data_IF_754532666628
#
_entry.id   IF_754532666628
#
_cell.length_a   1.000
_cell.length_b   1.000
_cell.length_c   1.000
_cell.angle_alpha   90.00
_cell.angle_beta   90.00
_cell.angle_gamma   90.00
#
_symmetry.space_group_name_H-M   'P 1'
#
loop_
_entity.id
_entity.type
_entity.pdbx_description
1 polymer ?
#
# COMPACT_ATOMS: atom_id res chain seq x y z
N UNK A 1 -1.14 -0.82 31.18
CA UNK A 1 -1.83 0.01 30.22
C UNK A 1 -2.57 -1.38 30.79
N UNK A 2 -4.09 -0.71 31.62
CA UNK A 2 -4.73 -1.97 31.65
C UNK A 2 -5.78 -2.39 30.95
N UNK A 3 -5.31 -3.61 30.63
CA UNK A 3 -6.40 -4.42 29.27
C UNK A 3 -7.54 -4.91 30.64
N UNK A 4 -8.58 -4.31 30.27
CA UNK A 4 -10.23 -4.88 30.52
C UNK A 4 -10.02 -6.46 30.62
N UNK A 5 -10.15 -7.02 31.80
CA UNK A 5 -9.77 -8.35 31.60
C UNK A 5 -10.98 -9.53 30.80
N UNK A 6 -12.52 -8.76 29.84
CA UNK A 6 -13.13 -9.26 28.95
C UNK A 6 -12.65 -8.74 27.77
N UNK A 7 -11.89 -7.98 27.47
CA UNK A 7 -11.47 -7.38 25.92
C UNK A 7 -9.66 -8.51 25.62
N UNK A 8 -9.33 -9.24 26.84
CA UNK A 8 -8.10 -9.70 26.34
C UNK A 8 -8.04 -10.88 25.12
N UNK A 9 -7.01 -10.52 24.47
CA UNK A 9 -6.96 -11.39 23.33
C UNK A 9 -6.08 -12.66 24.13
N UNK A 10 -6.63 -13.90 23.64
CA UNK A 10 -5.82 -14.74 24.02
C UNK A 10 -5.27 -15.79 22.59
N UNK A 11 -4.27 -16.34 22.87
CA UNK A 11 -3.60 -17.19 21.28
C UNK A 11 -4.60 -18.65 21.52
N UNK A 12 -4.89 -18.76 20.54
CA UNK A 12 -5.70 -20.84 20.59
C UNK A 12 -4.28 -21.00 19.82
N UNK A 13 -3.36 -21.86 20.71
CA UNK A 13 -2.39 -22.55 20.01
C UNK A 13 -2.32 -23.66 19.30
N UNK A 14 -4.35 -24.27 19.39
CA UNK A 14 -4.06 -25.45 18.05
C UNK A 14 -4.83 -24.39 16.80
N UNK A 15 -4.72 -23.29 16.75
CA UNK A 15 -5.24 -22.71 15.16
C UNK A 15 -4.53 -21.68 15.35
N UNK A 16 -3.40 -21.49 15.89
CA UNK A 16 -2.06 -20.78 15.55
C UNK A 16 -2.92 -18.79 15.48
N UNK A 17 -3.73 -19.07 16.01
CA UNK A 17 -4.38 -17.39 15.89
C UNK A 17 -4.91 -16.92 17.10
N UNK A 18 -4.76 -15.45 17.23
CA UNK A 18 -5.37 -14.82 18.14
C UNK A 18 -6.75 -14.51 18.17
N UNK A 19 -7.17 -15.26 19.12
CA UNK A 19 -8.80 -15.23 19.63
C UNK A 19 -9.33 -13.99 20.43
N UNK A 20 -10.44 -13.17 20.26
CA UNK A 20 -11.57 -12.60 21.28
C UNK A 20 -12.02 -13.02 22.19
N UNK A 21 -12.56 -13.03 22.93
CA UNK A 21 -13.80 -13.64 23.91
C UNK A 21 -14.68 -13.24 23.27
N UNK A 22 -15.64 -14.44 22.90
CA UNK A 22 -17.59 -13.84 22.54
C UNK A 22 -17.86 -12.51 23.84
N UNK A 23 -17.65 -11.19 24.28
CA UNK A 23 -18.05 -10.08 24.62
C UNK A 23 -18.14 -9.52 23.85
N UNK A 24 -19.30 -8.30 24.42
CA UNK A 24 -19.50 -6.78 23.93
C UNK A 24 -18.42 -6.28 23.97
N UNK A 25 -17.46 -6.34 24.81
CA UNK A 25 -16.26 -5.62 24.27
C UNK A 25 -15.30 -5.58 23.22
N UNK A 26 -15.55 -7.17 22.34
CA UNK A 26 -14.67 -7.41 21.28
C UNK A 26 -15.12 -6.70 20.68
N UNK A 27 -16.84 -6.68 20.48
CA UNK A 27 -17.76 -6.30 19.43
C UNK A 27 -17.20 -4.92 18.95
N UNK A 28 -17.16 -4.05 20.10
CA UNK A 28 -16.77 -2.63 20.04
C UNK A 28 -15.46 -2.70 19.97
N UNK A 29 -14.65 -3.47 20.64
CA UNK A 29 -13.36 -3.14 19.79
C UNK A 29 -13.11 -3.65 17.92
N UNK A 30 -13.44 -4.17 17.73
CA UNK A 30 -13.81 -4.88 16.51
C UNK A 30 -14.12 -3.54 15.28
N UNK A 31 -15.31 -2.98 15.96
CA UNK A 31 -16.29 -1.55 15.00
C UNK A 31 -14.90 -0.66 15.39
N UNK A 32 -14.35 -0.31 16.17
CA UNK A 32 -13.38 0.86 16.75
C UNK A 32 -12.21 0.69 15.42
N UNK A 33 -11.79 -0.38 15.67
CA UNK A 33 -10.54 -0.76 14.66
C UNK A 33 -11.06 -0.69 12.97
N UNK A 34 -12.25 -0.89 12.85
CA UNK A 34 -12.58 -0.98 11.43
C UNK A 34 -13.12 0.66 10.65
N UNK A 35 -13.61 1.32 11.88
CA UNK A 35 -13.43 2.34 11.63
C UNK A 35 -11.92 3.47 11.73
N UNK A 36 -11.47 3.02 12.65
CA UNK A 36 -10.25 3.51 12.84
C UNK A 36 -9.43 3.01 11.29
N UNK A 37 -9.62 2.24 10.45
CA UNK A 37 -9.05 1.31 9.39
C UNK A 37 -9.35 2.42 8.51
N UNK A 38 -10.97 2.42 8.20
CA UNK A 38 -11.41 3.63 7.50
C UNK A 38 -11.01 5.04 7.31
N UNK A 39 -11.18 5.68 8.57
CA UNK A 39 -10.76 6.86 8.57
C UNK A 39 -9.01 7.06 8.39
N UNK A 40 -8.27 6.37 8.61
CA UNK A 40 -6.62 6.26 8.08
C UNK A 40 -6.90 6.20 6.65
N UNK A 41 -7.57 5.23 6.04
CA UNK A 41 -7.66 5.05 4.52
C UNK A 41 -7.94 6.20 3.93
N UNK A 42 -9.14 7.07 4.77
CA UNK A 42 -9.66 8.46 4.44
C UNK A 42 -8.63 9.75 4.29
N UNK A 43 -8.13 9.49 5.32
CA UNK A 43 -6.69 10.74 5.68
C UNK A 43 -5.45 10.23 4.95
N UNK A 44 -4.85 9.00 4.44
CA UNK A 44 -4.19 8.92 3.24
C UNK A 44 -4.23 9.24 1.96
N UNK A 45 -5.93 9.25 1.50
CA UNK A 45 -6.35 10.00 0.24
C UNK A 45 -5.98 11.29 0.20
N UNK A 46 -6.51 11.48 1.52
CA UNK A 46 -6.72 13.34 1.72
C UNK A 46 -5.45 14.01 1.62
N UNK A 47 -4.31 13.49 2.48
CA UNK A 47 -2.87 13.34 2.10
C UNK A 47 -2.63 13.84 1.05
N UNK A 48 -2.79 12.58 0.15
CA UNK A 48 -1.67 12.50 -0.97
C UNK A 48 -3.02 13.67 -1.57
N UNK A 49 -4.51 13.85 -1.77
CA UNK A 49 -5.31 14.74 -2.60
C UNK A 49 -4.28 16.34 -2.21
N UNK A 50 -4.39 16.38 -0.58
CA UNK A 50 -3.03 18.10 -1.00
C UNK A 50 -2.11 18.18 -1.46
N UNK A 51 -1.14 16.77 -1.19
CA UNK A 51 0.31 16.79 -1.88
C UNK A 51 0.41 17.03 -3.32
N UNK A 52 -1.36 16.57 -4.05
CA UNK A 52 -0.97 16.55 -5.26
C UNK A 52 -1.59 18.18 -5.89
N UNK A 53 -2.76 18.33 -5.01
CA UNK A 53 -2.83 19.92 -5.64
C UNK A 53 -1.44 21.21 -5.36
N UNK A 54 -0.85 21.26 -3.98
CA UNK A 54 0.28 21.56 -3.45
C UNK A 54 1.43 21.62 -4.78
N UNK A 55 1.80 20.24 -5.49
CA UNK A 55 2.73 20.30 -6.04
C UNK A 55 1.62 20.69 -7.79
N UNK A 56 0.59 20.78 -8.08
CA UNK A 56 -0.34 21.23 -8.97
C UNK A 56 0.10 22.76 -9.19
N UNK A 57 0.29 23.29 -7.97
CA UNK A 57 -0.25 24.94 -7.43
C UNK A 57 1.31 25.47 -7.71
N UNK A 58 2.24 24.63 -7.23
CA UNK A 58 3.77 25.02 -7.43
C UNK A 58 3.86 24.71 -9.06
N UNK A 59 3.85 23.61 -9.78
CA UNK A 59 4.07 23.71 -10.81
C UNK A 59 3.30 24.34 -11.78
N UNK A 60 1.97 25.34 -11.30
CA UNK A 60 1.54 26.59 -11.97
C UNK A 60 2.34 27.51 -11.67
N UNK A 61 3.08 28.09 -10.62
CA UNK A 61 3.62 29.31 -10.33
C UNK A 61 4.75 29.00 -11.03
N UNK A 62 5.54 27.89 -11.07
CA UNK A 62 6.67 27.86 -12.05
C UNK A 62 6.38 27.85 -13.29
N UNK A 63 5.25 27.60 -13.97
CA UNK A 63 4.74 27.57 -15.60
C UNK A 63 5.30 29.48 -15.76
N UNK A 64 3.89 30.24 -14.65
CA UNK A 64 3.73 31.57 -15.02
C UNK A 64 5.61 32.16 -15.51
N UNK A 65 6.42 32.17 -14.26
CA UNK A 65 8.00 32.22 -14.22
C UNK A 65 8.63 31.72 -15.26
N UNK A 66 8.25 30.91 -16.16
CA UNK A 66 9.41 30.22 -17.05
C UNK A 66 9.01 30.10 -18.04
N UNK A 67 7.66 30.58 -18.48
CA UNK A 67 6.64 31.01 -19.67
C UNK A 67 7.46 32.28 -20.65
N UNK A 68 8.47 32.62 -20.25
CA UNK A 68 9.38 33.79 -20.56
C UNK A 68 10.68 32.99 -21.40
N UNK A 69 11.16 31.68 -20.99
CA UNK A 69 12.23 30.95 -21.36
C UNK A 69 11.68 29.50 -22.10
N UNK A 70 11.35 29.30 -23.73
CA UNK A 70 10.43 28.49 -23.99
C UNK A 70 10.83 26.82 -24.57
N UNK A 71 12.06 26.80 -23.81
CA UNK A 71 13.38 25.52 -24.06
C UNK A 71 12.94 24.15 -22.99
N UNK A 72 12.25 24.37 -22.00
CA UNK A 72 12.17 23.36 -21.06
C UNK A 72 10.37 22.35 -21.23
N UNK A 73 9.79 22.20 -22.64
CA UNK A 73 8.71 21.52 -22.27
C UNK A 73 8.66 20.25 -22.02
N UNK A 74 9.79 19.18 -22.47
CA UNK A 74 10.06 17.82 -22.15
C UNK A 74 10.17 17.19 -20.43
N UNK A 75 10.98 17.75 -19.79
CA UNK A 75 11.31 17.45 -18.35
C UNK A 75 9.79 17.67 -17.72
N UNK A 76 9.26 18.71 -17.84
CA UNK A 76 7.95 18.93 -17.41
C UNK A 76 6.81 18.02 -17.00
N UNK A 77 6.73 17.63 -18.57
CA UNK A 77 5.79 16.61 -18.94
C UNK A 77 6.22 15.51 -17.94
N UNK A 78 7.21 15.03 -17.74
CA UNK A 78 7.65 13.71 -16.81
C UNK A 78 7.40 13.92 -15.81
N UNK A 79 7.99 14.79 -15.04
CA UNK A 79 7.31 15.04 -13.35
C UNK A 79 6.25 15.27 -13.24
N UNK A 80 5.06 15.95 -13.84
CA UNK A 80 3.59 15.50 -14.03
C UNK A 80 3.00 14.50 -14.29
N UNK A 81 3.41 13.32 -14.65
CA UNK A 81 3.34 12.13 -15.06
C UNK A 81 3.86 11.11 -13.61
N UNK A 82 5.19 11.43 -13.17
CA UNK A 82 5.56 10.96 -11.74
C UNK A 82 4.14 11.12 -11.02
N UNK A 83 4.23 12.38 -10.32
CA UNK A 83 3.35 12.61 -9.96
C UNK A 83 2.19 12.42 -9.61
N UNK A 84 1.48 12.01 -10.86
CA UNK A 84 0.34 11.79 -11.26
C UNK A 84 0.88 9.77 -10.62
N UNK A 85 1.62 9.50 -11.33
CA UNK A 85 1.40 7.93 -10.65
C UNK A 85 1.88 7.77 -9.42
N UNK A 86 2.87 8.29 -8.41
CA UNK A 86 2.36 8.63 -6.71
C UNK A 86 0.68 8.85 -6.30
N UNK A 87 0.36 9.70 -6.75
CA UNK A 87 -1.12 9.82 -6.35
C UNK A 87 -1.91 8.40 -6.62
N UNK A 88 -2.07 8.28 -7.83
CA UNK A 88 -2.79 6.82 -8.53
C UNK A 88 -2.23 5.31 -7.69
N UNK A 89 -0.81 5.64 -7.17
CA UNK A 89 -0.72 4.33 -6.23
C UNK A 89 -1.04 4.29 -5.13
N UNK A 90 -1.25 5.55 -4.67
CA UNK A 90 -1.92 5.92 -2.93
C UNK A 90 -3.56 5.69 -3.19
N UNK A 91 -3.73 6.26 -4.01
CA UNK A 91 -5.42 5.55 -4.26
C UNK A 91 -5.57 3.63 -4.10
N UNK A 92 -4.92 3.46 -5.20
CA UNK A 92 -4.70 1.98 -5.84
C UNK A 92 -4.59 1.60 -4.08
N UNK A 93 -3.41 1.67 -3.21
CA UNK A 93 -3.25 0.67 -2.19
C UNK A 93 -4.38 1.09 -1.00
N UNK A 94 -4.64 2.34 -1.08
CA UNK A 94 -6.24 2.79 -0.03
C UNK A 94 -6.95 1.67 -0.12
N UNK A 95 -7.63 1.78 -1.82
CA UNK A 95 -8.82 0.85 -2.12
C UNK A 95 -8.60 -0.84 -1.40
N UNK A 96 -7.47 -1.25 -1.79
CA UNK A 96 -6.91 -2.32 -1.90
C UNK A 96 -6.90 -3.08 0.34
N UNK A 97 -6.57 -1.61 0.95
CA UNK A 97 -6.49 -1.77 2.03
C UNK A 97 -8.09 -1.72 2.70
N UNK A 98 -8.62 -0.78 1.92
CA UNK A 98 -10.94 -0.92 1.87
C UNK A 98 -11.20 -2.30 2.24
N UNK A 99 -10.46 -2.55 0.93
CA UNK A 99 -11.56 -4.12 0.39
C UNK A 99 -11.09 -5.19 1.50
N UNK A 100 -9.87 -5.09 1.45
CA UNK A 100 -9.29 -6.18 2.79
C UNK A 100 -9.79 -5.94 4.25
N UNK A 101 -10.02 -4.62 4.66
CA UNK A 101 -11.15 -4.26 5.86
C UNK A 101 -12.95 -5.06 6.01
N UNK A 102 -12.97 -4.52 4.75
CA UNK A 102 -14.34 -5.22 4.43
C UNK A 102 -14.69 -6.52 4.05
N UNK A 103 -13.74 -7.56 3.83
CA UNK A 103 -13.24 -8.86 3.80
C UNK A 103 -12.78 -9.41 4.91
N UNK A 104 -12.05 -8.99 5.82
CA UNK A 104 -11.48 -9.32 7.08
C UNK A 104 -12.60 -9.08 8.05
N UNK A 105 -13.68 -8.31 8.19
CA UNK A 105 -14.76 -8.14 8.62
C UNK A 105 -16.27 -8.60 8.64
N UNK A 106 -16.15 -9.13 6.82
CA UNK A 106 -17.45 -9.96 6.65
C UNK A 106 -17.32 -11.18 6.14
N UNK A 107 -16.06 -11.63 5.63
CA UNK A 107 -15.80 -12.88 5.28
C UNK A 107 -15.85 -14.27 6.54
N UNK A 108 -14.77 -13.54 7.46
CA UNK A 108 -14.49 -15.01 8.07
C UNK A 108 -15.45 -14.94 9.60
N UNK A 109 -16.74 -15.61 8.94
CA UNK A 109 -17.86 -16.17 9.83
C UNK A 109 -17.38 -17.45 11.00
N UNK A 110 -16.91 -17.27 12.05
CA UNK A 110 -16.10 -18.73 12.36
C UNK A 110 -16.88 -19.51 12.72
N UNK A 111 -18.37 -19.85 12.93
CA UNK A 111 -19.41 -20.35 12.74
C UNK A 111 -19.50 -21.68 11.60
N UNK A 112 -19.24 -20.98 10.69
CA UNK A 112 -19.79 -21.46 9.18
C UNK A 112 -18.34 -22.17 8.46
N UNK A 113 -17.25 -22.10 8.70
CA UNK A 113 -15.93 -22.29 8.25
C UNK A 113 -15.06 -23.22 8.89
N UNK A 114 -14.41 -24.25 8.50
CA UNK A 114 -13.24 -24.80 9.25
C UNK A 114 -12.47 -24.15 9.91
N UNK A 115 -11.97 -24.40 11.09
CA UNK A 115 -10.76 -23.66 11.64
C UNK A 115 -9.19 -23.39 10.66
N UNK A 116 -9.22 -24.64 9.79
CA UNK A 116 -8.03 -24.50 9.09
C UNK A 116 -8.25 -23.47 7.46
N UNK A 117 -9.81 -23.36 7.33
CA UNK A 117 -9.75 -22.93 6.60
C UNK A 117 -10.19 -20.94 6.71
N UNK A 118 -10.38 -20.94 7.93
CA UNK A 118 -10.31 -19.55 9.16
C UNK A 118 -9.00 -18.68 8.86
N UNK A 119 -7.79 -20.05 9.27
CA UNK A 119 -6.81 -19.38 9.17
C UNK A 119 -6.02 -18.87 8.12
N UNK A 120 -5.88 -19.99 6.78
CA UNK A 120 -5.51 -19.91 5.50
C UNK A 120 -6.19 -18.30 4.74
N UNK A 121 -7.66 -18.35 5.18
CA UNK A 121 -8.05 -17.23 4.24
C UNK A 121 -7.62 -15.67 5.20
N UNK A 122 -6.92 -15.91 6.53
CA UNK A 122 -6.85 -14.58 6.65
C UNK A 122 -5.46 -13.94 6.44
N UNK A 123 -4.68 -15.15 6.27
CA UNK A 123 -3.13 -15.64 5.85
C UNK A 123 -3.43 -14.73 4.69
N UNK A 124 -3.84 -15.37 4.17
CA UNK A 124 -4.05 -15.18 2.39
C UNK A 124 -4.55 -13.83 2.01
N UNK A 125 -5.56 -13.18 2.68
CA UNK A 125 -5.65 -11.50 3.29
C UNK A 125 -4.22 -10.80 3.42
N UNK A 126 -3.89 -10.98 4.21
CA UNK A 126 -2.85 -10.36 4.51
C UNK A 126 -1.79 -10.04 3.61
N UNK A 127 -1.16 -11.03 3.08
CA UNK A 127 -0.59 -11.47 2.32
C UNK A 127 -0.37 -10.54 0.88
N UNK A 128 -1.76 -10.62 0.60
CA UNK A 128 -2.40 -9.93 -0.72
C UNK A 128 -2.16 -8.59 -0.74
N UNK A 129 -2.47 -8.25 0.26
CA UNK A 129 -2.33 -6.31 1.25
C UNK A 129 -0.88 -6.69 0.91
N UNK A 130 0.56 -7.66 1.57
CA UNK A 130 1.47 -7.21 1.44
C UNK A 130 2.22 -7.20 -0.17
N UNK A 131 1.95 -7.91 -0.99
CA UNK A 131 2.15 -8.35 -2.20
C UNK A 131 1.90 -7.38 -3.58
N UNK A 132 0.44 -6.73 -3.26
CA UNK A 132 -0.23 -5.79 -3.89
C UNK A 132 0.40 -4.34 -3.39
N UNK A 133 0.90 -4.34 -2.11
CA UNK A 133 1.78 -2.78 -1.98
C UNK A 133 3.20 -2.91 -2.53
N UNK A 134 3.57 -4.16 -2.58
CA UNK A 134 4.91 -4.45 -3.41
C UNK A 134 4.84 -4.40 -4.65
N UNK A 135 3.86 -4.71 -5.48
CA UNK A 135 3.59 -4.84 -7.08
C UNK A 135 3.03 -3.31 -7.13
N UNK A 136 2.29 -2.31 -6.77
CA UNK A 136 2.11 -1.02 -6.83
C UNK A 136 3.31 -0.46 -6.74
N UNK A 137 4.28 -0.82 -6.15
CA UNK A 137 5.71 0.08 -5.83
C UNK A 137 6.17 -0.05 -6.98
N UNK A 138 6.33 -1.38 -7.18
CA UNK A 138 7.17 -1.80 -8.57
C UNK A 138 6.34 -1.21 -9.66
N UNK A 139 5.22 -1.20 -9.90
CA UNK A 139 4.69 -0.96 -11.14
C UNK A 139 4.77 0.83 -11.25
N UNK A 140 4.91 2.14 -10.44
CA UNK A 140 4.90 2.96 -10.48
C UNK A 140 5.78 3.62 -9.92
N UNK A 141 6.69 3.04 -9.66
CA UNK A 141 8.57 3.45 -9.38
C UNK A 141 9.58 2.91 -10.53
N UNK A 142 9.47 4.38 -11.33
CA UNK A 142 10.16 4.06 -12.48
C UNK A 142 12.02 3.31 -12.47
N UNK A 143 12.30 4.40 -10.92
CA UNK A 143 13.67 4.17 -10.27
C UNK A 143 13.61 3.01 -10.18
N UNK A 144 12.86 2.04 -9.37
CA UNK A 144 13.18 0.92 -8.89
C UNK A 144 12.98 -0.27 -9.92
N UNK A 145 12.12 -0.22 -10.97
CA UNK A 145 12.16 -0.85 -11.92
C UNK A 145 13.33 -0.82 -12.54
N UNK A 146 14.67 -0.04 -12.87
CA UNK A 146 15.72 -0.04 -13.45
C UNK A 146 16.80 -0.98 -12.70
N UNK A 147 16.89 -0.43 -11.16
CA UNK A 147 17.24 -1.81 -10.36
C UNK A 147 17.04 -2.77 -10.80
N UNK A 148 16.07 -2.97 -10.76
CA UNK A 148 15.49 -4.66 -10.99
C UNK A 148 15.44 -5.40 -12.56
N UNK A 149 15.99 -4.65 -13.22
CA UNK A 149 16.29 -5.15 -14.73
C UNK A 149 17.87 -5.66 -14.52
N UNK A 150 17.85 -6.70 -15.10
CA UNK A 150 19.22 -7.39 -14.82
C UNK A 150 19.57 -6.71 -15.96
N UNK A 151 20.98 -6.35 -15.25
CA UNK A 151 22.10 -5.59 -15.75
C UNK A 151 22.31 -7.12 -17.09
N UNK A 152 22.38 -6.91 -18.48
CA UNK A 152 23.42 -8.15 -19.53
C UNK A 152 24.62 -7.31 -19.15
N UNK A 153 25.49 -8.13 -18.07
CA UNK A 153 27.11 -7.76 -18.56
C UNK A 153 27.47 -8.09 -19.49
N UNK A 154 27.57 -7.28 -20.31
CA UNK A 154 28.25 -7.17 -21.77
C UNK A 154 29.48 -8.21 -21.40
N UNK A 155 29.91 -9.22 -21.51
CA UNK A 155 31.40 -9.79 -21.42
C UNK A 155 32.34 -9.08 -22.65
N UNK A 156 32.80 -7.59 -22.65
CA UNK A 156 33.63 -7.48 -23.14
C UNK A 156 34.93 -8.51 -23.27
N UNK A 157 34.71 -8.77 -24.26
CA UNK A 157 36.21 -9.64 -24.67
C UNK A 157 37.13 -9.07 -24.77
N UNK A 158 37.93 -8.79 -24.46
CA UNK A 158 39.33 -7.67 -24.47
C UNK A 158 40.06 -9.27 -25.02
N UNK A 159 40.16 -8.85 -26.32
CA UNK A 159 41.08 -9.46 -27.05
C UNK A 159 42.50 -9.01 -26.60
N UNK A 160 43.23 -10.04 -25.87
CA UNK A 160 44.70 -9.41 -25.69
C UNK A 160 45.67 -9.45 -26.95
N UNK A 161 45.86 -8.61 -27.37
CA UNK A 161 46.62 -8.27 -29.01
C UNK A 161 48.42 -8.84 -27.98
N UNK A 162 48.99 -9.98 -27.49
CA UNK A 162 50.38 -10.26 -27.62
C UNK A 162 51.47 -10.49 -28.87
N UNK A 163 51.92 -9.33 -28.45
CA UNK A 163 53.30 -9.20 -29.28
C UNK A 163 54.24 -10.38 -29.25
#
# INVERSE_FOLDING_TARGET
MYWWYECSKWYDAKIAVWMYRQSLCTQIASRMSYIFGLLMSGLIVLVNTLTLFGLRRQAKKLKRLYNTNAAKSDTRSSQSRLNMNFYIQGCVTATILVITLIGFHFLPTPKRTSQIQYVLINVVIWETVQTSNAVVLLLFNKPFRKLCKPRRMSLHSTTATLF
#
